data_IF_423943746477
#
_entry.id   IF_423943746477
#
_cell.length_a   1.000
_cell.length_b   1.000
_cell.length_c   1.000
_cell.angle_alpha   90.00
_cell.angle_beta   90.00
_cell.angle_gamma   90.00
#
_symmetry.space_group_name_H-M   'P 1'
#
loop_
_entity.id
_entity.type
_entity.pdbx_description
1 polymer ?
#
# COMPACT_ATOMS: atom_id res chain seq x y z
N UNK A 1 13.75 18.58 -0.09
CA UNK A 1 13.57 17.10 -0.20
C UNK A 1 13.07 16.43 0.00
N UNK A 2 11.57 16.88 0.33
CA UNK A 2 10.79 15.73 0.69
C UNK A 2 10.28 14.62 -0.79
N UNK A 3 10.06 16.24 -2.08
CA UNK A 3 9.76 15.43 -3.28
C UNK A 3 10.20 14.68 -3.70
N UNK A 4 12.10 14.19 -3.55
CA UNK A 4 12.62 13.52 -4.08
C UNK A 4 12.19 12.21 -4.66
N UNK A 5 11.55 11.21 -3.58
CA UNK A 5 10.22 9.78 -3.57
C UNK A 5 9.55 10.00 -4.46
N UNK A 6 8.94 11.26 -4.39
CA UNK A 6 7.78 11.05 -5.24
C UNK A 6 8.33 10.95 -7.16
N UNK A 7 9.13 12.12 -6.89
CA UNK A 7 9.96 12.32 -8.29
C UNK A 7 10.26 10.71 -8.73
N UNK A 8 11.13 10.12 -7.87
CA UNK A 8 11.65 8.82 -8.31
C UNK A 8 10.85 8.12 -8.77
N UNK A 9 9.64 7.67 -7.88
CA UNK A 9 8.52 6.91 -8.54
C UNK A 9 8.37 7.32 -9.45
N UNK A 10 7.73 8.92 -9.95
CA UNK A 10 7.23 8.94 -11.38
C UNK A 10 8.27 8.43 -12.24
N UNK A 11 9.60 8.85 -12.28
CA UNK A 11 10.33 8.46 -13.56
C UNK A 11 10.86 6.64 -13.31
N UNK A 12 10.77 6.10 -12.37
CA UNK A 12 10.56 4.77 -12.86
C UNK A 12 9.21 4.34 -13.24
N UNK A 13 8.17 5.20 -13.08
CA UNK A 13 7.06 4.28 -13.81
C UNK A 13 6.52 5.30 -15.40
N UNK A 14 7.63 6.30 -15.80
CA UNK A 14 8.03 6.59 -17.04
C UNK A 14 9.08 5.22 -17.84
N UNK A 15 9.58 5.25 -17.13
CA UNK A 15 10.87 3.94 -17.79
C UNK A 15 10.51 3.39 -17.63
N UNK A 16 9.21 2.46 -17.25
CA UNK A 16 8.91 1.27 -17.09
C UNK A 16 7.51 1.30 -18.24
N UNK A 17 6.91 2.21 -18.31
CA UNK A 17 5.66 2.46 -19.41
C UNK A 17 4.70 2.42 -18.67
N UNK A 18 4.68 2.47 -17.47
CA UNK A 18 3.14 2.37 -16.36
C UNK A 18 2.15 3.79 -15.96
N UNK A 19 1.45 3.94 -16.39
CA UNK A 19 0.72 5.31 -16.13
C UNK A 19 0.45 5.43 -14.46
N UNK A 20 0.38 4.05 -13.89
CA UNK A 20 -0.38 4.98 -12.21
C UNK A 20 0.21 3.28 -11.62
N UNK A 21 0.66 3.43 -10.43
CA UNK A 21 1.06 2.73 -9.05
C UNK A 21 -0.28 3.17 -7.86
N UNK A 22 -0.82 2.07 -7.82
CA UNK A 22 -1.54 1.62 -6.70
C UNK A 22 -0.28 1.23 -5.21
N UNK A 23 -0.73 1.84 -4.54
CA UNK A 23 0.40 1.55 -3.16
C UNK A 23 -0.46 1.72 -1.95
N UNK A 24 -1.11 0.19 -1.17
CA UNK A 24 -2.05 -0.04 0.06
C UNK A 24 -0.85 0.15 1.05
N UNK A 25 -1.39 0.35 2.47
CA UNK A 25 -0.57 0.67 3.82
C UNK A 25 -1.34 -1.04 4.11
N UNK A 26 -0.35 -1.83 3.35
CA UNK A 26 -0.38 -2.84 4.10
C UNK A 26 0.90 -4.27 4.06
N UNK A 27 0.60 -5.01 4.78
CA UNK A 27 1.77 -6.55 4.39
C UNK A 27 1.22 -7.70 3.72
N UNK A 28 1.50 -8.53 3.01
CA UNK A 28 1.30 -9.56 2.46
C UNK A 28 0.37 -10.53 3.68
N UNK A 29 0.35 -10.25 4.47
CA UNK A 29 -0.61 -10.63 5.53
C UNK A 29 -2.19 -10.27 5.86
N UNK A 30 -2.30 -8.96 4.99
CA UNK A 30 -3.16 -7.41 5.11
C UNK A 30 -3.58 -6.83 6.12
N UNK A 31 -2.24 -7.07 7.61
CA UNK A 31 -2.23 -6.57 9.04
C UNK A 31 -2.26 -5.31 8.86
N UNK A 32 -3.29 -4.98 9.42
CA UNK A 32 -3.19 -3.51 10.48
C UNK A 32 -1.84 -2.71 11.05
N UNK A 33 -1.12 -3.74 11.44
CA UNK A 33 -0.04 -3.18 12.50
C UNK A 33 1.08 -4.10 11.48
N UNK A 34 1.87 -3.50 10.34
CA UNK A 34 2.93 -3.64 9.96
C UNK A 34 4.33 -3.34 9.95
N UNK A 35 5.14 -4.27 9.69
CA UNK A 35 6.47 -4.58 10.20
C UNK A 35 7.38 -3.16 9.06
N UNK A 36 8.04 -2.67 9.86
CA UNK A 36 9.27 -1.58 9.21
C UNK A 36 9.33 -1.49 7.73
N UNK A 37 9.82 -2.95 7.54
CA UNK A 37 10.29 -3.31 5.91
C UNK A 37 9.21 -3.33 5.33
N UNK A 38 7.50 -3.58 5.52
CA UNK A 38 6.29 -3.39 4.82
C UNK A 38 6.14 -1.91 4.63
N UNK A 39 6.47 -0.75 5.31
CA UNK A 39 5.95 0.43 5.43
C UNK A 39 6.05 1.17 3.83
N UNK A 40 5.91 0.72 2.53
CA UNK A 40 5.83 1.14 1.66
C UNK A 40 5.42 2.24 1.08
N UNK A 41 3.86 2.62 1.82
CA UNK A 41 3.28 3.68 1.82
C UNK A 41 3.87 5.14 2.68
N UNK A 42 4.33 4.64 3.73
CA UNK A 42 5.33 5.80 4.76
C UNK A 42 6.16 6.05 4.03
N UNK A 43 7.26 4.94 3.38
CA UNK A 43 8.42 5.55 2.24
C UNK A 43 7.99 6.50 1.30
N UNK A 44 7.33 6.13 0.66
CA UNK A 44 6.92 7.00 -0.58
C UNK A 44 6.05 8.24 -0.21
N UNK A 45 5.41 8.59 0.83
CA UNK A 45 4.73 9.52 1.13
C UNK A 45 5.09 10.53 2.67
N UNK A 46 5.52 9.73 3.05
CA UNK A 46 5.73 9.89 4.92
C UNK A 46 4.88 9.78 5.52
N UNK A 47 3.69 9.61 5.07
CA UNK A 47 2.42 9.60 6.25
C UNK A 47 2.44 8.06 6.67
N UNK A 48 2.64 8.66 8.11
CA UNK A 48 2.87 7.63 9.17
C UNK A 48 1.10 6.91 9.81
N UNK A 49 0.33 7.23 9.18
CA UNK A 49 -1.25 6.50 9.89
C UNK A 49 -1.43 5.20 9.71
N UNK A 50 -2.25 4.65 10.22
CA UNK A 50 -2.23 3.09 10.04
C UNK A 50 -3.30 2.42 9.11
N UNK A 51 -4.30 3.81 8.57
CA UNK A 51 -4.77 3.40 6.79
C UNK A 51 -4.79 4.69 5.75
N UNK A 52 -4.33 4.29 5.00
CA UNK A 52 -4.38 4.91 3.82
C UNK A 52 -3.71 4.15 2.66
N UNK A 53 -3.64 5.08 1.41
CA UNK A 53 -3.83 4.15 0.04
C UNK A 53 -3.15 5.10 -0.73
N UNK A 54 -2.41 5.08 -1.92
CA UNK A 54 -2.04 6.00 -2.77
C UNK A 54 -2.25 5.47 -3.92
N UNK A 55 -2.74 6.85 -4.95
CA UNK A 55 -2.11 6.64 -6.56
C UNK A 55 -1.47 7.34 -6.99
N UNK A 56 -0.41 6.77 -7.82
CA UNK A 56 1.15 7.94 -8.34
C UNK A 56 1.11 7.53 -9.39
N UNK A 57 0.66 8.62 -10.34
CA UNK A 57 0.84 8.60 -11.78
C UNK A 57 2.25 9.28 -11.99
N UNK A 58 2.57 9.49 -13.62
CA UNK A 58 4.09 9.75 -13.92
C UNK A 58 3.53 11.36 -13.35
N UNK A 59 2.38 12.20 -13.35
CA UNK A 59 2.49 13.49 -13.12
C UNK A 59 1.62 13.74 -11.89
N UNK A 60 1.24 12.68 -11.14
CA UNK A 60 0.61 13.36 -10.24
C UNK A 60 0.75 12.04 -8.82
N UNK A 61 0.52 12.21 -7.84
CA UNK A 61 0.37 12.14 -6.79
C UNK A 61 -0.78 11.94 -5.75
N UNK A 62 -1.65 11.35 -5.40
CA UNK A 62 -2.92 11.27 -4.69
C UNK A 62 -2.46 10.39 -3.43
N UNK A 63 -2.82 11.09 -2.56
CA UNK A 63 -2.78 9.91 -0.63
C UNK A 63 -4.53 10.07 -0.18
N UNK A 64 -4.81 9.09 -0.10
CA UNK A 64 -5.93 8.63 1.13
C UNK A 64 -5.89 8.10 1.74
N UNK A 65 -6.64 9.14 2.99
CA UNK A 65 -6.14 9.00 4.50
C UNK A 65 -7.91 8.79 4.90
N UNK A 66 -8.18 8.14 6.27
CA UNK A 66 -9.03 7.49 6.64
C UNK A 66 -9.18 9.46 7.65
N UNK A 67 -10.41 9.80 7.78
CA UNK A 67 -10.82 10.78 8.40
C UNK A 67 -9.98 11.52 10.04
N UNK A 68 -9.80 10.20 10.21
CA UNK A 68 -9.13 10.41 11.67
C UNK A 68 -7.14 11.18 11.64
N UNK A 69 -7.00 10.70 10.23
CA UNK A 69 -5.69 11.19 9.88
C UNK A 69 -5.61 12.62 9.17
N UNK A 70 -6.62 12.92 9.10
CA UNK A 70 -6.68 14.48 8.14
C UNK A 70 -5.53 14.99 8.56
N UNK A 71 -5.29 15.85 9.69
CA UNK A 71 -4.63 16.44 10.21
C UNK A 71 -3.00 16.16 10.25
N UNK A 72 -2.80 14.78 10.40
CA UNK A 72 -1.66 13.94 10.78
C UNK A 72 -0.80 14.35 9.58
N UNK A 73 -1.78 14.02 8.22
CA UNK A 73 -1.29 13.39 6.96
C UNK A 73 -0.71 14.86 6.50
N UNK A 74 -1.61 15.89 6.68
CA UNK A 74 -1.42 17.76 6.15
C UNK A 74 -0.11 18.05 6.87
N UNK A 75 0.34 17.74 8.26
CA UNK A 75 1.97 18.10 8.74
C UNK A 75 3.24 17.42 8.04
N UNK A 76 2.31 15.60 7.88
CA UNK A 76 3.65 14.97 7.95
C UNK A 76 3.81 14.89 5.87
N UNK A 77 3.04 15.12 5.25
CA UNK A 77 3.32 14.94 3.28
C UNK A 77 3.75 16.32 2.78
N UNK A 78 4.50 16.47 1.93
CA UNK A 78 4.36 17.32 0.76
C UNK A 78 2.94 17.68 0.33
N UNK A 79 2.66 18.92 0.52
CA UNK A 79 1.31 18.75 0.08
C UNK A 79 1.85 19.50 -1.37
N UNK A 80 2.78 20.09 -1.65
CA UNK A 80 3.39 20.38 -2.71
C UNK A 80 3.08 19.52 -4.02
N UNK A 81 3.62 18.27 -3.16
CA UNK A 81 3.74 17.17 -4.04
C UNK A 81 2.89 15.82 -4.17
N UNK A 82 1.64 16.17 -3.35
CA UNK A 82 1.08 14.84 -2.51
C UNK A 82 0.05 16.15 -2.88
N UNK A 83 -1.29 15.54 -3.44
CA UNK A 83 -2.82 15.59 -2.99
C UNK A 83 -3.15 14.94 -2.01
N UNK A 84 -3.90 15.36 -1.15
CA UNK A 84 -4.39 14.66 0.18
C UNK A 84 -5.97 14.30 -0.85
N UNK A 85 -6.66 13.70 -0.35
CA UNK A 85 -8.09 13.09 -0.33
C UNK A 85 -8.75 12.04 0.99
N UNK A 86 -9.49 11.73 0.63
CA UNK A 86 -10.32 10.76 1.76
C UNK A 86 -10.28 9.50 0.91
N UNK A 87 -10.43 8.63 1.95
CA UNK A 87 -9.99 7.07 1.37
C UNK A 87 -11.64 6.62 0.54
N UNK A 88 -13.04 7.49 1.08
CA UNK A 88 -13.97 7.24 0.54
C UNK A 88 -14.24 7.36 -0.73
N UNK A 89 -13.08 8.55 -1.09
CA UNK A 89 -13.09 9.04 -2.50
C UNK A 89 -12.19 8.23 -3.59
N UNK A 90 -11.77 6.63 -3.03
CA UNK A 90 -10.43 6.26 -3.46
C UNK A 90 -10.95 5.84 -4.33
N UNK A 91 -11.87 4.94 -4.66
CA UNK A 91 -12.56 4.11 -5.83
C UNK A 91 -12.92 4.88 -6.96
N UNK A 92 -13.24 6.06 -6.49
CA UNK A 92 -14.34 7.33 -7.72
C UNK A 92 -12.70 7.85 -8.54
N UNK A 93 -11.86 8.38 -7.78
CA UNK A 93 -9.96 8.57 -8.39
C UNK A 93 -9.87 7.44 -9.17
N UNK A 94 -9.67 5.95 -8.43
CA UNK A 94 -9.65 4.88 -9.26
C UNK A 94 -9.47 4.33 -10.28
N UNK A 95 -10.91 5.07 -10.37
CA UNK A 95 -11.86 4.49 -11.73
C UNK A 95 -11.05 5.78 -13.20
N UNK A 96 -11.08 6.85 -12.22
CA UNK A 96 -10.02 8.18 -13.65
C UNK A 96 -8.32 7.28 -14.53
N UNK A 97 -8.16 6.05 -13.51
CA UNK A 97 -6.78 5.58 -14.00
C UNK A 97 -6.74 4.45 -15.25
N UNK A 98 -8.33 4.08 -15.27
CA UNK A 98 -8.67 2.66 -16.02
C UNK A 98 -9.02 3.29 -17.17
N UNK A 99 -8.40 3.20 -18.58
CA UNK A 99 -8.46 4.03 -19.56
C UNK A 99 -8.10 3.07 -20.60
N UNK A 100 -8.72 2.97 -22.17
CA UNK A 100 -8.05 2.45 -23.01
C UNK A 100 -6.50 2.83 -23.44
N UNK A 101 -5.48 2.06 -23.47
CA UNK A 101 -4.12 2.20 -24.00
C UNK A 101 -3.29 2.30 -22.18
N UNK A 102 -3.72 2.92 -21.22
CA UNK A 102 -3.49 2.75 -20.22
C UNK A 102 -2.67 1.57 -19.37
N UNK A 103 -1.76 1.63 -18.62
CA UNK A 103 -1.13 0.49 -18.01
C UNK A 103 -1.15 1.33 -16.22
N UNK A 104 -1.90 0.53 -15.62
CA UNK A 104 -1.93 0.54 -14.00
C UNK A 104 -1.22 -0.77 -13.30
N UNK A 105 -0.65 -0.48 -12.83
CA UNK A 105 0.60 -1.42 -11.73
C UNK A 105 -0.08 -1.38 -10.36
N UNK A 106 0.43 -2.91 -10.02
CA UNK A 106 -0.08 -2.87 -8.19
C UNK A 106 0.68 -4.54 -7.86
N UNK A 107 1.03 -4.38 -6.43
CA UNK A 107 1.13 -5.74 -6.32
C UNK A 107 0.60 -6.12 -5.59
N UNK A 108 0.03 -7.70 -6.13
CA UNK A 108 -0.98 -8.37 -5.61
C UNK A 108 -1.10 -9.00 -4.68
N UNK A 109 0.38 -8.84 -3.72
CA UNK A 109 0.54 -9.40 -2.73
C UNK A 109 0.03 -8.91 -1.73
N UNK A 110 -0.48 -7.70 -1.57
CA UNK A 110 -1.43 -6.52 -0.87
C UNK A 110 -2.37 -6.36 -0.66
N UNK A 111 -3.04 -6.92 -1.22
CA UNK A 111 -4.52 -7.05 -1.90
C UNK A 111 -5.25 -8.19 -1.42
N UNK A 112 -6.70 -8.10 -1.42
CA UNK A 112 -7.47 -9.34 -1.14
C UNK A 112 -7.70 -9.99 -2.25
N UNK A 113 -7.81 -11.19 -2.31
CA UNK A 113 -8.22 -11.91 -3.95
C UNK A 113 -9.40 -11.18 -4.42
N UNK A 114 -10.11 -10.99 -3.61
CA UNK A 114 -12.06 -9.92 -3.54
C UNK A 114 -11.29 -8.86 -4.46
N UNK A 115 -10.30 -8.07 -3.85
CA UNK A 115 -9.94 -6.83 -4.33
C UNK A 115 -9.41 -6.86 -5.81
N UNK A 116 -8.02 -7.70 -5.78
CA UNK A 116 -7.33 -7.77 -7.18
C UNK A 116 -8.87 -8.29 -8.28
N UNK A 117 -9.76 -8.73 -7.90
CA UNK A 117 -10.62 -9.75 -9.33
C UNK A 117 -11.56 -8.45 -9.57
N UNK A 118 -11.90 -7.47 -8.74
CA UNK A 118 -12.61 -6.15 -8.98
C UNK A 118 -11.49 -5.02 -9.80
N UNK A 119 -10.91 -4.82 -9.21
CA UNK A 119 -9.55 -4.53 -10.44
C UNK A 119 -9.33 -5.01 -11.61
N UNK A 120 -9.27 -6.02 -11.64
CA UNK A 120 -9.19 -6.62 -13.05
C UNK A 120 -10.26 -6.81 -13.87
N UNK A 121 -11.48 -7.11 -13.25
CA UNK A 121 -12.76 -6.86 -14.27
C UNK A 121 -13.15 -5.34 -14.49
N UNK A 122 -12.45 -4.05 -13.78
CA UNK A 122 -12.72 -2.71 -14.38
C UNK A 122 -11.59 -2.70 -15.00
N UNK A 123 -10.01 -3.65 -15.03
CA UNK A 123 -9.26 -3.18 -16.37
C UNK A 123 -9.60 -3.71 -17.67
N UNK A 124 -10.50 -5.02 -17.46
CA UNK A 124 -10.90 -5.38 -18.83
C UNK A 124 -12.37 -4.63 -19.05
N UNK A 125 -12.91 -4.14 -18.16
CA UNK A 125 -14.16 -3.49 -18.95
C UNK A 125 -13.13 -1.58 -19.45
N UNK A 126 -12.48 -1.19 -18.92
CA UNK A 126 -12.20 -0.33 -19.59
C UNK A 126 -10.66 -0.46 -20.78
N UNK A 127 -10.11 -1.72 -21.58
CA UNK A 127 -8.99 -1.86 -21.96
C UNK A 127 -7.80 -1.50 -21.21
N UNK A 128 -7.81 -2.01 -20.20
CA UNK A 128 -6.87 -1.15 -19.22
C UNK A 128 -5.54 -2.02 -19.00
N UNK A 129 -4.16 -2.00 -19.53
CA UNK A 129 -3.52 -3.32 -19.10
C UNK A 129 -2.70 -3.14 -17.79
N UNK A 130 -3.20 -4.94 -16.76
CA UNK A 130 -2.51 -4.64 -15.25
C UNK A 130 -0.96 -4.67 -15.31
N UNK A 131 -0.07 -4.17 -14.38
CA UNK A 131 1.43 -4.61 -14.39
C UNK A 131 1.39 -5.10 -13.16
N UNK A 132 1.06 -6.45 -12.84
CA UNK A 132 1.49 -7.29 -11.55
C UNK A 132 2.76 -7.18 -11.27
N UNK A 133 3.47 -6.33 -10.00
CA UNK A 133 4.68 -6.00 -9.73
C UNK A 133 5.04 -7.38 -8.53
N UNK A 134 6.46 -7.45 -9.36
CA UNK A 134 7.19 -8.92 -8.49
C UNK A 134 8.39 -8.76 -8.99
N UNK A 135 9.66 -8.04 -8.09
CA UNK A 135 9.75 -7.25 -6.83
C UNK A 135 8.65 -6.02 -7.10
N UNK A 136 8.05 -6.12 -6.11
CA UNK A 136 7.42 -4.47 -5.55
C UNK A 136 8.17 -3.35 -5.97
N UNK A 137 7.63 -2.41 -6.70
CA UNK A 137 8.64 -1.37 -7.09
C UNK A 137 9.15 -0.12 -6.79
N UNK A 138 8.05 -0.11 -5.11
CA UNK A 138 8.49 0.56 -3.90
C UNK A 138 9.96 -0.08 -3.52
N UNK A 139 10.02 -1.35 -3.24
CA UNK A 139 11.26 -2.41 -2.64
C UNK A 139 12.37 -1.90 -3.94
N UNK A 140 12.15 -1.85 -5.27
CA UNK A 140 13.18 -1.65 -6.42
C UNK A 140 13.94 -0.16 -6.11
N UNK A 141 12.55 0.73 -5.08
CA UNK A 141 13.84 2.26 -4.96
C UNK A 141 14.32 2.83 -3.52
N UNK A 142 13.76 1.69 -2.69
CA UNK A 142 14.21 1.95 -1.03
C UNK A 142 15.20 1.02 -0.85
N UNK A 143 16.94 1.78 -0.82
CA UNK A 143 17.80 1.17 -0.84
C UNK A 143 18.19 0.97 0.47
N UNK A 144 17.17 1.57 1.28
CA UNK A 144 17.93 1.58 2.85
C UNK A 144 16.79 0.78 3.50
N UNK A 145 15.95 -0.44 2.89
CA UNK A 145 14.78 -0.85 3.04
C UNK A 145 15.72 -1.41 4.07
N UNK A 146 14.56 -1.15 5.75
CA UNK A 146 14.90 -2.40 6.85
C UNK A 146 14.85 -3.51 6.65
N UNK A 147 15.30 -4.24 7.14
CA UNK A 147 15.52 -6.22 7.00
C UNK A 147 14.22 -6.78 7.77
N UNK A 148 13.14 -7.44 7.14
CA UNK A 148 12.72 -7.86 8.39
C UNK A 148 12.92 -8.73 9.15
N UNK A 149 12.47 -8.27 10.47
CA UNK A 149 12.85 -9.16 11.68
C UNK A 149 12.25 -10.32 11.82
N UNK A 150 13.17 -11.63 12.48
CA UNK A 150 11.93 -12.66 12.60
C UNK A 150 12.14 -12.77 14.17
N UNK A 151 11.14 -13.28 14.41
CA UNK A 151 11.06 -14.12 15.99
C UNK A 151 10.73 -14.93 15.89
N UNK A 152 12.07 -15.64 17.28
CA UNK A 152 11.83 -17.15 17.52
C UNK A 152 9.97 -17.43 17.67
N UNK A 153 9.45 -18.12 17.81
CA UNK A 153 8.15 -19.59 18.71
C UNK A 153 8.69 -19.15 20.04
N UNK A 154 7.79 -18.98 20.92
CA UNK A 154 7.79 -18.97 21.94
C UNK A 154 6.84 -19.45 22.38
N UNK A 155 6.68 -20.31 23.55
CA UNK A 155 5.28 -20.58 24.94
C UNK A 155 5.15 -19.38 25.38
N UNK A 156 3.73 -19.20 25.42
CA UNK A 156 3.22 -18.17 26.40
C UNK A 156 3.08 -18.59 27.70
N UNK A 157 3.44 -18.13 28.57
CA UNK A 157 2.91 -18.77 30.02
C UNK A 157 1.67 -18.59 30.06
N UNK A 158 1.12 -20.09 31.22
CA UNK A 158 -0.28 -20.29 31.54
C UNK A 158 -0.46 -19.02 32.45
N UNK A 159 0.47 -18.80 33.06
CA UNK A 159 0.02 -17.62 33.93
C UNK A 159 -0.90 -16.32 33.50
N UNK A 160 -0.67 -16.02 32.37
CA UNK A 160 -0.68 -15.05 31.30
C UNK A 160 -1.60 -15.93 29.92
N UNK A 161 -2.07 -16.73 29.48
CA UNK A 161 -2.65 -17.35 28.81
C UNK A 161 -3.97 -17.70 29.64
N UNK A 162 -4.23 -18.18 30.93
CA UNK A 162 -5.34 -18.40 32.01
C UNK A 162 -5.56 -20.14 32.04
N UNK A 163 -5.15 -20.64 30.70
CA UNK A 163 -5.54 -22.10 30.55
C UNK A 163 -4.79 -22.55 29.49
N UNK A 164 -4.53 -24.05 29.66
CA UNK A 164 -4.17 -24.31 29.12
C UNK A 164 -4.62 -25.10 27.37
N UNK A 165 -3.35 -24.67 26.44
CA UNK A 165 -3.56 -24.82 24.82
C UNK A 165 -4.23 -25.90 24.54
N UNK A 166 -4.18 -26.69 25.01
CA UNK A 166 -5.15 -28.20 24.92
C UNK A 166 -6.15 -28.47 25.14
N UNK A 167 -6.23 -27.45 26.39
CA UNK A 167 -7.88 -27.74 26.95
C UNK A 167 -8.41 -26.06 26.17
N UNK A 168 -7.84 -25.55 25.52
CA UNK A 168 -8.80 -24.84 25.06
C UNK A 168 -9.22 -25.52 23.58
N UNK A 169 -8.27 -26.22 22.94
CA UNK A 169 -8.26 -27.34 21.86
C UNK A 169 -9.85 -27.83 22.03
N UNK A 170 -9.24 -28.60 23.16
CA UNK A 170 -10.95 -29.40 23.33
C UNK A 170 -12.24 -29.41 23.52
N UNK A 171 -12.09 -27.40 23.60
CA UNK A 171 -13.68 -26.86 24.09
C UNK A 171 -14.23 -26.39 22.22
N UNK A 172 -13.26 -26.53 21.36
CA UNK A 172 -14.01 -26.34 19.58
C UNK A 172 -14.54 -27.42 19.57
#
# INVERSE_FOLDING_TARGET
MKNFKISKIQQKLKDKNIDSLIINRTDEFLNEYISQDAERLFWATDFSGSAGRAIISQNNANLFVDGRYTFQAKEQIDCGAISLLHLNDFSKELNKHFNKNKCVALDPKLHSIEEVNKIIELANKNETKLHFTNPNLIDELWIDKPKRKHSSIFDHPINYAGIETLSKVEQF
#
